data_IF_486159019003
#
_entry.id   IF_486159019003
#
_cell.length_a   1.000
_cell.length_b   1.000
_cell.length_c   1.000
_cell.angle_alpha   90.00
_cell.angle_beta   90.00
_cell.angle_gamma   90.00
#
_symmetry.space_group_name_H-M   'P 1'
#
loop_
_entity.id
_entity.type
_entity.pdbx_description
1 polymer ?
#
# COMPACT_ATOMS: atom_id res chain seq x y z
N UNK A 1 -3.02 30.97 8.79
CA UNK A 1 -1.98 29.62 9.49
C UNK A 1 -2.19 28.39 10.01
N UNK A 2 -3.77 28.50 10.85
CA UNK A 2 -4.42 27.71 11.66
C UNK A 2 -4.95 26.51 10.85
N UNK A 3 -5.42 26.77 9.57
CA UNK A 3 -5.73 26.19 8.44
C UNK A 3 -5.01 24.93 7.49
N UNK A 4 -3.56 25.33 7.93
CA UNK A 4 -2.34 24.12 7.38
C UNK A 4 -1.94 23.43 8.50
N UNK A 5 -2.00 24.12 9.96
CA UNK A 5 -1.81 22.53 11.01
C UNK A 5 -3.62 21.90 11.02
N UNK A 6 -4.71 22.51 10.83
CA UNK A 6 -5.67 21.79 11.01
C UNK A 6 -5.75 20.60 10.41
N UNK A 7 -4.65 20.84 8.97
CA UNK A 7 -5.25 19.86 7.76
C UNK A 7 -3.91 18.54 7.64
N UNK A 8 -2.82 19.12 8.78
CA UNK A 8 -2.08 18.51 8.96
C UNK A 8 -2.57 17.32 9.86
N UNK A 9 -3.03 18.29 11.07
CA UNK A 9 -3.48 17.06 12.17
C UNK A 9 -4.57 15.73 11.23
N UNK A 10 -5.74 16.35 11.17
CA UNK A 10 -6.40 15.65 10.20
C UNK A 10 -5.72 14.48 9.08
N UNK A 11 -4.83 14.80 8.68
CA UNK A 11 -4.32 13.84 7.91
C UNK A 11 -3.56 12.77 8.65
N UNK A 12 -2.33 13.47 9.44
CA UNK A 12 -1.58 12.63 10.90
C UNK A 12 -2.79 11.55 10.95
N UNK A 13 -3.58 11.87 12.22
CA UNK A 13 -4.74 11.05 12.40
C UNK A 13 -5.13 9.84 11.79
N UNK A 14 -5.61 10.18 10.40
CA UNK A 14 -5.79 9.43 9.14
C UNK A 14 -4.61 8.57 9.00
N UNK A 15 -3.45 8.65 8.71
CA UNK A 15 -2.55 8.37 8.38
C UNK A 15 -1.95 6.97 9.43
N UNK A 16 -1.96 7.81 11.06
CA UNK A 16 -2.46 6.69 11.79
C UNK A 16 -2.77 5.43 11.68
N UNK A 17 -4.10 5.97 11.72
CA UNK A 17 -5.55 5.18 11.70
C UNK A 17 -5.17 3.72 10.69
N UNK A 18 -4.74 4.34 9.40
CA UNK A 18 -4.25 3.41 8.22
C UNK A 18 -3.76 2.48 8.89
N UNK A 19 -2.41 3.04 9.29
CA UNK A 19 -1.07 2.35 9.93
C UNK A 19 -1.37 1.76 10.70
N UNK A 20 -2.14 1.59 11.66
CA UNK A 20 -2.51 1.03 13.31
C UNK A 20 -2.99 -0.09 12.36
N UNK A 21 -3.92 -0.20 10.92
CA UNK A 21 -5.02 -1.25 10.03
C UNK A 21 -3.48 -2.45 9.53
N UNK A 22 -2.64 -1.14 9.12
CA UNK A 22 -1.59 -2.36 7.93
C UNK A 22 -0.23 -2.52 8.52
N UNK A 23 0.37 -1.60 9.56
CA UNK A 23 1.16 -2.31 10.17
C UNK A 23 1.35 -4.15 10.29
N UNK A 24 1.95 -4.80 9.83
CA UNK A 24 2.50 -6.11 10.16
C UNK A 24 3.14 -6.71 11.20
N UNK A 25 3.49 -7.31 12.19
CA UNK A 25 4.40 -7.83 13.01
C UNK A 25 5.84 -8.28 12.53
N UNK A 26 6.60 -8.79 12.78
CA UNK A 26 7.95 -9.01 12.31
C UNK A 26 8.08 -10.16 12.76
N UNK A 27 8.26 -10.69 11.45
CA UNK A 27 8.93 -12.50 11.76
C UNK A 27 7.25 -13.38 11.12
N UNK A 28 6.59 -12.82 10.56
CA UNK A 28 5.44 -13.18 10.23
C UNK A 28 5.75 -14.41 8.89
N UNK A 29 5.34 -15.10 8.32
CA UNK A 29 5.22 -15.63 7.35
C UNK A 29 4.72 -15.33 5.87
N UNK A 30 4.42 -15.38 4.79
CA UNK A 30 3.76 -14.60 3.63
C UNK A 30 2.31 -15.66 3.65
N UNK A 31 2.86 -16.50 4.20
CA UNK A 31 1.12 -17.31 4.19
C UNK A 31 0.32 -16.50 5.74
N UNK A 32 0.96 -15.75 6.29
CA UNK A 32 -0.20 -15.69 7.82
C UNK A 32 -1.48 -14.55 6.85
N UNK A 33 -2.62 -14.99 7.81
CA UNK A 33 -3.60 -14.69 7.31
C UNK A 33 -4.10 -13.06 7.50
N UNK A 34 -2.99 -12.55 8.55
CA UNK A 34 -3.29 -11.16 8.43
C UNK A 34 -2.93 -10.24 7.39
N UNK A 35 -1.59 -10.97 6.71
CA UNK A 35 -1.30 -10.27 5.31
C UNK A 35 -2.70 -10.04 4.56
N UNK A 36 -4.14 -10.87 4.28
CA UNK A 36 -5.08 -10.48 3.74
C UNK A 36 -5.88 -9.54 4.22
N UNK A 37 -6.03 -9.60 5.62
CA UNK A 37 -6.59 -8.36 6.27
C UNK A 37 -6.28 -7.16 5.65
N UNK A 38 -4.19 -7.08 5.63
CA UNK A 38 -3.88 -5.82 5.59
C UNK A 38 -4.36 -5.27 4.21
N UNK A 39 -4.17 -6.30 3.35
CA UNK A 39 -4.57 -5.80 1.78
C UNK A 39 -5.93 -5.37 1.46
N UNK A 40 -6.91 -5.99 2.54
CA UNK A 40 -8.32 -5.65 2.24
C UNK A 40 -8.67 -3.86 3.00
N UNK A 41 -7.55 -3.89 4.07
CA UNK A 41 -7.61 -2.95 4.47
C UNK A 41 -7.56 -1.14 4.06
N UNK A 42 -5.71 -1.68 2.96
CA UNK A 42 -5.64 -0.75 2.15
C UNK A 42 -6.32 -0.16 1.08
N UNK A 43 -7.01 -1.69 0.49
CA UNK A 43 -7.92 -1.38 -0.73
C UNK A 43 -9.20 -1.08 -0.38
N UNK A 44 -9.79 -0.91 0.72
CA UNK A 44 -11.08 -0.10 1.25
C UNK A 44 -10.59 1.32 1.50
N UNK A 45 -9.34 1.50 1.60
CA UNK A 45 -9.02 3.04 2.05
C UNK A 45 -8.75 4.08 0.57
N UNK A 46 -8.19 2.85 -0.10
CA UNK A 46 -7.88 3.68 -1.86
C UNK A 46 -9.72 3.65 -2.13
N UNK A 47 -10.34 2.73 -1.93
CA UNK A 47 -12.04 2.68 -2.50
C UNK A 47 -12.70 4.24 -1.62
N UNK A 48 -12.73 3.91 -0.65
CA UNK A 48 -12.79 5.26 0.09
C UNK A 48 -12.78 6.68 -0.56
N UNK A 49 -13.86 6.86 -1.04
CA UNK A 49 -14.02 8.56 -1.74
C UNK A 49 -12.40 8.74 -2.85
N UNK A 50 -12.63 8.26 -3.83
CA UNK A 50 -11.52 8.02 -4.37
C UNK A 50 -11.07 9.63 -5.04
N UNK A 51 -9.77 9.91 -4.81
CA UNK A 51 -9.25 11.02 -5.57
C UNK A 51 -9.15 12.26 -3.97
N UNK A 52 -9.40 11.73 -2.81
CA UNK A 52 -9.01 12.03 -1.70
C UNK A 52 -7.97 11.79 -1.39
N UNK A 53 -7.26 12.47 -0.33
CA UNK A 53 -6.14 12.75 0.39
C UNK A 53 -5.79 11.71 1.21
N UNK A 54 -6.70 11.11 1.79
CA UNK A 54 -6.60 9.16 2.51
C UNK A 54 -6.42 7.93 1.13
N UNK A 55 -7.24 8.29 -0.31
CA UNK A 55 -6.99 7.30 -1.37
C UNK A 55 -5.32 7.59 -1.78
N UNK A 56 -5.01 8.47 -1.59
CA UNK A 56 -3.32 8.95 -1.66
C UNK A 56 -2.42 8.12 -0.88
N UNK A 57 -2.74 8.38 0.06
CA UNK A 57 -1.93 7.85 1.28
C UNK A 57 -1.97 6.24 1.02
N UNK A 58 -3.08 5.72 1.15
CA UNK A 58 -3.77 4.28 1.07
C UNK A 58 -2.93 3.80 -0.34
N UNK A 59 -2.44 4.61 -1.20
CA UNK A 59 -1.96 4.38 -2.48
C UNK A 59 -0.20 4.10 -1.95
N UNK A 60 0.15 5.12 -1.30
CA UNK A 60 1.45 5.17 -0.67
C UNK A 60 2.00 3.93 0.12
N UNK A 61 1.39 3.83 1.01
CA UNK A 61 0.75 2.62 1.96
C UNK A 61 0.69 1.02 1.67
N UNK A 62 0.05 0.73 -0.03
CA UNK A 62 0.23 -0.05 -0.73
C UNK A 62 1.42 -0.76 -1.22
N UNK A 63 2.20 0.34 -1.75
CA UNK A 63 3.46 -0.41 -1.95
C UNK A 63 4.85 -0.68 -1.42
N UNK A 64 4.40 -0.11 0.12
CA UNK A 64 4.88 0.17 1.75
C UNK A 64 4.74 -1.58 1.58
N UNK A 65 3.14 -2.15 2.14
CA UNK A 65 3.15 -3.38 2.36
C UNK A 65 3.44 -4.43 1.26
N UNK A 66 3.44 -4.06 -0.15
CA UNK A 66 3.66 -4.93 -1.06
C UNK A 66 5.53 -5.08 -1.09
N UNK A 67 6.04 -4.01 -0.71
CA UNK A 67 7.60 -4.26 -0.53
C UNK A 67 7.92 -5.01 0.90
N UNK A 68 7.10 -4.86 1.89
CA UNK A 68 7.24 -6.40 2.36
C UNK A 68 6.89 -7.40 2.82
N UNK A 69 5.90 -7.86 1.90
CA UNK A 69 5.60 -9.04 2.03
C UNK A 69 6.44 -9.52 0.92
N UNK A 70 7.31 -8.47 -0.02
CA UNK A 70 8.25 -9.04 -0.88
C UNK A 70 9.57 -9.59 -0.48
N UNK A 71 10.01 -8.94 0.43
CA UNK A 71 10.54 -9.25 1.60
C UNK A 71 10.48 -10.06 2.75
N UNK A 72 9.42 -10.46 3.05
CA UNK A 72 8.93 -11.76 3.15
C UNK A 72 9.35 -13.47 2.83
N UNK A 73 9.01 -12.89 1.46
CA UNK A 73 8.82 -13.91 0.33
C UNK A 73 10.14 -14.42 0.22
N UNK A 74 10.94 -13.15 -0.15
CA UNK A 74 12.34 -13.32 -0.45
C UNK A 74 12.94 -14.16 0.79
N UNK A 75 13.12 -13.71 1.94
CA UNK A 75 13.23 -14.38 2.84
C UNK A 75 12.92 -15.60 3.14
N UNK A 76 11.89 -15.77 2.95
CA UNK A 76 11.40 -17.62 3.01
C UNK A 76 12.11 -18.31 1.87
N UNK A 77 12.04 -18.17 0.52
CA UNK A 77 12.79 -18.42 -0.04
C UNK A 77 14.49 -18.55 0.07
N UNK A 78 15.14 -17.50 0.74
CA UNK A 78 16.56 -17.94 0.98
C UNK A 78 16.62 -18.63 1.95
N UNK A 79 16.35 -18.95 3.04
CA UNK A 79 15.44 -19.34 4.05
C UNK A 79 15.42 -21.22 3.74
N UNK A 80 15.02 -21.48 2.37
CA UNK A 80 14.38 -22.92 2.42
C UNK A 80 13.17 -23.16 2.97
N UNK A 81 12.16 -22.17 3.23
CA UNK A 81 11.01 -22.51 3.18
C UNK A 81 9.79 -22.43 2.46
N UNK A 82 10.07 -21.71 1.52
CA UNK A 82 9.41 -21.79 0.09
C UNK A 82 10.34 -21.99 -1.37
N UNK A 83 9.73 -23.12 -1.83
CA UNK A 83 10.36 -23.78 -2.79
C UNK A 83 10.28 -22.34 -4.15
N UNK A 84 11.19 -22.12 -5.24
CA UNK A 84 11.60 -21.53 -6.02
C UNK A 84 10.44 -22.59 -7.36
N UNK A 85 9.66 -21.50 -7.81
CA UNK A 85 9.35 -22.19 -8.80
C UNK A 85 9.58 -21.46 -9.90
N UNK A 86 10.40 -21.80 -11.28
CA UNK A 86 10.44 -21.15 -12.04
C UNK A 86 9.57 -19.49 -12.66
N UNK A 87 10.14 -18.59 -13.53
CA UNK A 87 9.14 -18.14 -13.88
C UNK A 87 8.45 -16.88 -12.91
N UNK A 88 7.97 -17.46 -11.57
CA UNK A 88 7.26 -16.85 -10.16
C UNK A 88 8.57 -15.77 -9.32
N UNK A 89 8.43 -14.69 -9.61
CA UNK A 89 8.58 -13.53 -8.85
C UNK A 89 8.55 -13.22 -7.65
N UNK A 90 9.02 -12.90 -6.66
CA UNK A 90 8.70 -12.10 -5.67
C UNK A 90 7.51 -11.70 -5.40
N UNK A 91 7.47 -10.49 -5.93
CA UNK A 91 6.47 -9.81 -6.41
C UNK A 91 4.85 -10.57 -7.26
N UNK A 92 5.44 -11.13 -8.21
CA UNK A 92 3.67 -12.05 -8.64
C UNK A 92 3.73 -12.59 -7.28
N UNK A 93 4.16 -13.39 -6.80
CA UNK A 93 3.34 -14.32 -5.60
C UNK A 93 3.09 -13.14 -4.67
N UNK A 94 3.58 -11.94 -4.37
CA UNK A 94 2.68 -10.78 -3.39
C UNK A 94 1.60 -10.27 -4.13
N UNK A 95 1.61 -10.31 -5.81
CA UNK A 95 0.29 -9.89 -6.37
C UNK A 95 -0.92 -11.16 -6.41
N UNK A 96 -0.17 -12.28 -6.39
CA UNK A 96 -0.88 -13.29 -6.55
C UNK A 96 -2.05 -13.66 -4.56
N UNK A 97 -1.21 -13.09 -4.04
CA UNK A 97 -1.59 -12.64 -2.59
C UNK A 97 -2.54 -11.45 -2.37
N UNK A 98 -1.93 -10.53 -2.88
CA UNK A 98 -2.97 -9.28 -2.58
C UNK A 98 -4.08 -9.79 -3.78
N UNK A 99 -4.30 -10.64 -5.00
CA UNK A 99 -5.18 -11.08 -5.48
C UNK A 99 -6.39 -11.89 -5.06
N UNK A 100 -5.99 -12.64 -4.21
CA UNK A 100 -6.63 -13.34 -3.09
C UNK A 100 -7.41 -12.61 -1.80
N UNK A 101 -6.81 -11.67 -1.37
CA UNK A 101 -7.46 -11.01 -0.43
C UNK A 101 -8.75 -10.09 -1.23
N UNK A 102 -8.90 -10.07 -2.82
CA UNK A 102 -9.89 -9.19 -3.13
C UNK A 102 -11.36 -9.95 -3.87
N UNK A 103 -12.02 -9.71 -3.68
CA UNK A 103 -13.26 -10.46 -4.23
C UNK A 103 -13.19 -10.50 -6.01
N UNK A 104 -12.97 -8.88 -6.58
CA UNK A 104 -13.42 -8.46 -7.90
C UNK A 104 -12.35 -7.90 -8.80
N UNK A 105 -11.31 -7.45 -8.18
CA UNK A 105 -10.00 -7.22 -9.59
C UNK A 105 -9.41 -8.65 -9.68
N UNK A 106 -9.53 -8.12 -11.31
CA UNK A 106 -8.68 -9.20 -12.27
C UNK A 106 -7.11 -8.75 -11.82
N UNK A 107 -6.47 -9.39 -12.37
CA UNK A 107 -5.06 -9.35 -11.97
C UNK A 107 -4.48 -8.11 -12.79
N UNK A 108 -5.01 -7.67 -13.84
CA UNK A 108 -4.34 -6.55 -14.60
C UNK A 108 -5.20 -5.24 -14.19
N UNK A 109 -6.03 -5.07 -13.55
CA UNK A 109 -6.69 -3.84 -12.69
C UNK A 109 -5.28 -4.01 -11.60
N UNK A 110 -5.37 -4.98 -11.09
CA UNK A 110 -4.18 -5.04 -9.53
C UNK A 110 -2.91 -4.33 -9.77
N UNK A 111 -2.57 -4.43 -11.30
CA UNK A 111 -0.60 -4.27 -11.75
C UNK A 111 -1.54 -2.21 -12.13
N UNK A 112 -2.54 -2.37 -12.46
CA UNK A 112 -2.45 -0.50 -13.00
C UNK A 112 -2.95 -0.10 -11.08
N UNK A 113 -3.92 -0.36 -10.14
CA UNK A 113 -3.48 0.14 -9.03
C UNK A 113 -1.78 0.24 -8.39
N UNK A 114 -1.10 -1.04 -8.98
CA UNK A 114 0.31 -1.02 -8.22
C UNK A 114 1.15 -0.27 -9.02
N UNK A 115 0.36 0.59 -10.00
CA UNK A 115 1.58 1.43 -11.02
C UNK A 115 1.23 2.63 -10.99
N UNK A 116 -0.11 2.79 -10.37
CA UNK A 116 -0.56 4.38 -10.20
C UNK A 116 0.08 4.27 -8.38
N UNK A 117 0.00 4.04 -7.83
CA UNK A 117 0.36 3.51 -6.17
C UNK A 117 1.89 3.93 -6.33
N UNK A 118 2.57 3.73 -7.38
CA UNK A 118 3.96 3.87 -7.59
C UNK A 118 4.16 5.38 -7.53
N UNK A 119 3.39 6.36 -8.49
CA UNK A 119 3.48 7.14 -8.99
C UNK A 119 3.45 7.98 -7.64
N UNK A 120 2.14 8.00 -6.78
CA UNK A 120 2.23 8.37 -5.51
C UNK A 120 3.03 8.52 -4.85
N UNK A 121 4.00 7.34 -4.36
CA UNK A 121 4.81 6.87 -3.64
C UNK A 121 6.39 7.76 -4.18
N UNK A 122 6.67 8.26 -5.30
CA UNK A 122 7.24 9.05 -5.96
C UNK A 122 6.99 10.22 -5.82
N UNK A 123 5.74 10.79 -6.10
CA UNK A 123 5.57 12.11 -5.21
C UNK A 123 5.83 12.47 -3.59
N UNK A 124 5.03 11.70 -2.35
CA UNK A 124 5.82 11.54 -1.90
C UNK A 124 6.94 11.58 -1.16
N UNK A 125 7.53 10.93 -1.89
CA UNK A 125 9.09 11.18 -1.80
C UNK A 125 9.54 10.53 -0.42
N UNK A 126 10.51 11.42 0.26
CA UNK A 126 10.66 11.18 2.15
C UNK A 126 9.64 10.87 2.49
N UNK A 127 8.30 11.61 2.15
CA UNK A 127 7.39 11.70 3.29
C UNK A 127 6.28 11.52 3.04
N UNK A 128 5.22 10.63 2.97
CA UNK A 128 4.12 10.71 2.84
C UNK A 128 3.00 12.07 2.82
N UNK A 129 3.39 12.82 4.26
CA UNK A 129 3.10 13.84 4.20
C UNK A 129 3.42 15.00 2.93
N UNK A 130 4.17 15.11 2.42
CA UNK A 130 4.32 16.11 1.03
C UNK A 130 3.44 16.03 0.18
N UNK A 131 2.70 14.92 0.10
CA UNK A 131 1.42 14.43 -0.08
C UNK A 131 0.17 15.83 -0.03
N UNK A 132 0.52 16.54 0.79
CA UNK A 132 -0.53 17.42 1.55
C UNK A 132 -0.20 18.55 0.91
N UNK A 133 1.23 19.41 0.67
CA UNK A 133 2.10 20.33 0.42
C UNK A 133 1.32 20.38 -0.93
N UNK A 134 1.46 19.57 -1.92
CA UNK A 134 1.28 19.63 -3.50
C UNK A 134 -0.52 19.39 -3.20
N UNK A 135 -1.51 19.15 -2.05
CA UNK A 135 -2.59 18.75 -2.99
C UNK A 135 -3.16 19.77 -4.04
N UNK A 136 -3.34 21.16 -3.15
CA UNK A 136 -3.79 22.66 -4.33
C UNK A 136 -3.34 22.31 -5.44
N UNK A 137 -1.94 21.95 -5.18
CA UNK A 137 -1.27 22.24 -6.76
C UNK A 137 -1.48 20.76 -7.67
N UNK A 138 -1.93 19.74 -7.20
CA UNK A 138 -2.40 18.17 -7.72
C UNK A 138 -3.66 18.63 -7.98
N UNK A 139 -4.95 18.91 -7.67
CA UNK A 139 -5.76 19.69 -7.90
C UNK A 139 -6.22 20.12 -9.77
N UNK A 140 -5.22 20.92 -9.82
CA UNK A 140 -4.89 21.34 -11.18
C UNK A 140 -4.40 20.83 -12.37
N UNK A 141 -3.39 19.68 -12.29
CA UNK A 141 -2.81 19.00 -12.94
C UNK A 141 -3.68 17.61 -13.54
N UNK A 142 -4.94 17.39 -12.84
CA UNK A 142 -6.05 16.08 -13.36
C UNK A 142 -6.80 16.99 -14.14
#
# INVERSE_FOLDING_TARGET
>A
IDTFADNCEKVLENWLALRGRTTLPSGICSSDPRILAVFKAVHSAIAYKDGSRLSWLAHVELIRVCRFIENIIKFERQSGLMHRKHGRTDASIALDIYKTSQAEPSRSQLHEYKRFARRWEEFAGPSPFLLLIYSDSVEAIV
#
